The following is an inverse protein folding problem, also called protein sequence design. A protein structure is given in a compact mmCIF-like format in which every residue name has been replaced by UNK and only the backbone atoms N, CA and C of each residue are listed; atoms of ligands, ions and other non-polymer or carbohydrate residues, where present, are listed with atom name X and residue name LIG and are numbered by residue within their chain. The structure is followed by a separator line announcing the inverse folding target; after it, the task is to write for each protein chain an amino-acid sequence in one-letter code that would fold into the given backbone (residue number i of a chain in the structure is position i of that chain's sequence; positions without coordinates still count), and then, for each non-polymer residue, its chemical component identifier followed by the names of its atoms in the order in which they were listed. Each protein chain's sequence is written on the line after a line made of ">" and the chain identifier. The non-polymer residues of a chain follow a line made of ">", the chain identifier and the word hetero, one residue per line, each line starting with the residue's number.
data_IF_212844750329
#
_entry.id   IF_212844750329
#
_cell.length_a   1.000
_cell.length_b   1.000
_cell.length_c   1.000
_cell.angle_alpha   90.00
_cell.angle_beta   90.00
_cell.angle_gamma   90.00
#
_symmetry.space_group_name_H-M   'P 1'
#
loop_
_entity.id
_entity.type
_entity.pdbx_description
1 polymer ?
#
# COMPACT_ATOMS: atom_id res chain seq x y z
N UNK A 1 -67.71 37.80 -13.26
CA UNK A 1 -67.85 36.51 -14.41
C UNK A 1 -66.88 35.76 -14.54
N UNK A 2 -65.98 34.86 -13.69
CA UNK A 2 -67.01 33.22 -13.25
C UNK A 2 -67.12 32.21 -14.40
N UNK A 3 -65.77 31.64 -14.10
CA UNK A 3 -65.79 30.30 -14.65
C UNK A 3 -64.49 29.62 -14.47
N UNK A 4 -63.72 29.11 -13.52
CA UNK A 4 -63.99 27.76 -12.72
C UNK A 4 -63.97 26.33 -13.89
N UNK A 5 -62.73 26.17 -14.23
CA UNK A 5 -62.69 24.44 -14.47
C UNK A 5 -62.03 24.00 -13.78
N UNK A 6 -62.65 22.78 -12.69
CA UNK A 6 -61.89 22.14 -11.78
C UNK A 6 -62.05 20.59 -12.23
N UNK A 7 -60.90 20.08 -11.62
CA UNK A 7 -61.06 18.76 -11.31
C UNK A 7 -60.23 17.56 -12.33
N UNK A 8 -59.66 16.76 -12.33
CA UNK A 8 -58.70 15.82 -13.01
C UNK A 8 -57.67 15.05 -11.61
N UNK A 9 -57.77 15.30 -10.71
CA UNK A 9 -56.86 14.08 -9.80
C UNK A 9 -57.18 12.95 -9.89
N UNK A 10 -56.34 12.17 -10.42
CA UNK A 10 -56.34 10.87 -10.63
C UNK A 10 -55.23 10.32 -9.99
N UNK A 11 -55.34 9.88 -8.62
CA UNK A 11 -54.44 9.56 -7.74
C UNK A 11 -54.05 7.49 -8.27
N UNK A 12 -53.21 7.85 -9.10
CA UNK A 12 -52.12 6.75 -8.83
C UNK A 12 -51.42 6.08 -7.31
N UNK A 13 -52.24 6.03 -6.61
CA UNK A 13 -51.69 4.95 -5.62
C UNK A 13 -50.33 4.26 -5.83
N UNK A 14 -49.03 4.60 -5.34
CA UNK A 14 -48.28 3.69 -4.11
C UNK A 14 -47.78 2.14 -5.03
N UNK A 15 -47.11 2.32 -5.89
CA UNK A 15 -46.22 1.11 -6.37
C UNK A 15 -45.12 1.21 -6.94
N UNK A 16 -44.23 1.62 -5.87
CA UNK A 16 -42.69 1.95 -6.49
C UNK A 16 -42.08 1.70 -5.44
N UNK A 17 -42.07 0.82 -4.37
CA UNK A 17 -41.17 -0.01 -3.39
C UNK A 17 -41.68 -1.30 -3.52
N UNK A 18 -40.87 -2.36 -4.59
CA UNK A 18 -40.74 -3.56 -4.25
C UNK A 18 -40.52 -4.03 -5.65
N UNK A 19 -39.28 -3.61 -6.32
CA UNK A 19 -38.27 -4.03 -7.63
C UNK A 19 -36.94 -4.71 -6.64
N UNK A 20 -37.17 -5.74 -5.83
CA UNK A 20 -36.37 -6.62 -5.35
C UNK A 20 -37.03 -7.52 -5.55
N UNK A 21 -36.20 -8.42 -6.58
CA UNK A 21 -36.45 -9.95 -6.70
C UNK A 21 -37.28 -10.39 -6.80
N UNK A 22 -37.90 -10.75 -8.53
CA UNK A 22 -39.04 -11.56 -9.06
C UNK A 22 -38.33 -12.37 -9.87
N UNK A 23 -37.30 -12.35 -10.46
CA UNK A 23 -36.59 -12.97 -11.90
C UNK A 23 -35.75 -13.91 -11.53
N UNK A 24 -35.49 -14.58 -10.15
CA UNK A 24 -35.32 -15.89 -9.70
C UNK A 24 -36.01 -17.14 -10.28
N UNK A 25 -35.90 -17.94 -11.40
CA UNK A 25 -36.30 -18.99 -11.58
C UNK A 25 -36.27 -20.13 -10.54
N UNK A 26 -37.39 -20.86 -10.15
CA UNK A 26 -37.37 -21.95 -9.31
C UNK A 26 -36.01 -22.87 -9.32
N UNK A 27 -35.77 -23.19 -10.52
CA UNK A 27 -34.29 -23.86 -11.41
C UNK A 27 -32.83 -23.09 -11.03
N UNK A 28 -33.15 -22.00 -10.81
CA UNK A 28 -31.63 -21.12 -11.01
C UNK A 28 -31.03 -21.46 -9.49
N UNK A 29 -31.71 -21.89 -8.32
CA UNK A 29 -31.05 -22.23 -7.29
C UNK A 29 -29.77 -23.38 -7.57
N UNK A 30 -29.70 -24.87 -8.02
CA UNK A 30 -29.05 -25.54 -8.44
C UNK A 30 -28.00 -25.33 -9.82
N UNK A 31 -28.55 -24.62 -10.80
CA UNK A 31 -27.36 -24.53 -11.98
C UNK A 31 -26.79 -23.14 -11.40
N UNK A 32 -25.84 -22.47 -10.86
CA UNK A 32 -24.73 -21.93 -10.95
C UNK A 32 -23.57 -22.11 -11.84
N UNK A 33 -24.04 -22.21 -12.64
CA UNK A 33 -23.37 -22.39 -14.36
C UNK A 33 -21.74 -21.03 -13.84
N UNK A 34 -20.99 -21.92 -13.78
CA UNK A 34 -19.52 -21.17 -13.49
C UNK A 34 -19.34 -20.88 -14.74
N UNK A 35 -19.49 -19.55 -14.98
CA UNK A 35 -19.69 -18.81 -16.34
C UNK A 35 -17.90 -18.89 -16.10
N UNK A 36 -16.87 -18.82 -16.93
CA UNK A 36 -15.59 -18.20 -16.42
C UNK A 36 -15.43 -17.12 -16.77
N UNK A 37 -14.60 -16.06 -15.93
CA UNK A 37 -14.19 -14.69 -16.02
C UNK A 37 -13.89 -13.87 -17.16
N UNK A 38 -13.69 -14.29 -18.36
CA UNK A 38 -13.47 -14.15 -19.58
C UNK A 38 -14.66 -14.21 -20.30
N UNK A 39 -15.66 -15.15 -20.24
CA UNK A 39 -17.19 -15.05 -20.36
C UNK A 39 -18.06 -14.06 -19.67
N UNK A 40 -17.56 -13.87 -18.27
CA UNK A 40 -17.98 -12.44 -18.04
C UNK A 40 -18.26 -10.84 -18.86
N UNK A 41 -17.07 -11.30 -18.88
CA UNK A 41 -16.17 -9.76 -19.80
C UNK A 41 -17.24 -9.67 -21.41
N UNK A 42 -17.24 -10.74 -21.64
CA UNK A 42 -17.82 -11.07 -22.98
C UNK A 42 -19.51 -10.53 -22.96
N UNK A 43 -20.25 -11.12 -22.07
CA UNK A 43 -21.49 -10.86 -21.66
C UNK A 43 -21.87 -9.29 -21.29
N UNK A 44 -21.18 -9.15 -20.51
CA UNK A 44 -20.89 -7.78 -20.06
C UNK A 44 -20.59 -6.67 -21.27
N UNK A 45 -19.68 -6.71 -22.34
CA UNK A 45 -19.25 -5.91 -23.33
C UNK A 45 -20.48 -6.42 -23.94
N UNK A 46 -21.04 -7.31 -24.19
CA UNK A 46 -22.46 -7.74 -25.20
C UNK A 46 -23.59 -6.97 -24.67
N UNK A 47 -23.88 -6.71 -23.24
CA UNK A 47 -25.23 -5.96 -22.71
C UNK A 47 -24.55 -4.21 -22.86
N UNK A 48 -23.20 -3.81 -23.38
CA UNK A 48 -23.16 -2.36 -23.17
C UNK A 48 -23.42 -2.34 -24.63
N UNK A 49 -23.09 -2.95 -25.63
CA UNK A 49 -23.29 -3.08 -26.99
C UNK A 49 -24.87 -3.01 -27.36
N UNK A 50 -25.50 -3.48 -26.58
CA UNK A 50 -26.94 -3.51 -26.61
C UNK A 50 -27.74 -2.22 -26.06
N UNK A 51 -27.35 -1.72 -25.57
CA UNK A 51 -26.99 -0.27 -25.04
C UNK A 51 -27.35 0.86 -25.70
N UNK A 52 -26.40 0.79 -26.29
CA UNK A 52 -26.02 1.76 -27.58
C UNK A 52 -26.94 2.03 -28.77
N UNK A 53 -27.31 3.00 -28.93
CA UNK A 53 -28.22 3.31 -29.71
C UNK A 53 -27.60 3.32 -31.25
N UNK A 54 -28.46 3.12 -32.00
CA UNK A 54 -28.04 3.03 -33.57
C UNK A 54 -26.62 4.04 -33.80
N UNK A 55 -27.18 5.23 -33.98
CA UNK A 55 -25.87 6.34 -34.08
C UNK A 55 -24.52 6.02 -33.77
N UNK A 56 -24.49 5.95 -32.00
CA UNK A 56 -23.39 5.55 -31.51
C UNK A 56 -22.66 4.12 -32.04
N UNK A 57 -23.43 3.11 -32.53
CA UNK A 57 -22.67 1.85 -32.89
C UNK A 57 -22.29 2.65 -34.28
N UNK A 58 -22.42 3.54 -35.13
CA UNK A 58 -22.40 4.16 -36.64
C UNK A 58 -20.99 4.67 -36.05
N UNK A 59 -21.02 5.56 -35.13
CA UNK A 59 -20.19 6.42 -34.76
C UNK A 59 -18.41 5.72 -34.11
N UNK A 60 -19.04 4.96 -33.46
CA UNK A 60 -17.94 3.90 -32.72
C UNK A 60 -17.23 3.27 -33.93
N UNK A 61 -18.09 2.04 -34.64
CA UNK A 61 -17.78 1.77 -36.21
C UNK A 61 -16.63 2.69 -36.48
N UNK A 62 -17.11 4.16 -36.92
CA UNK A 62 -15.90 5.02 -37.60
C UNK A 62 -14.83 5.18 -36.76
N UNK A 63 -14.83 5.49 -35.48
CA UNK A 63 -13.73 5.57 -34.73
C UNK A 63 -12.33 4.50 -34.59
N UNK A 64 -13.20 3.20 -34.85
CA UNK A 64 -12.46 1.59 -34.48
C UNK A 64 -12.34 1.70 -36.52
N UNK A 65 -12.46 1.65 -37.08
CA UNK A 65 -11.90 1.79 -38.45
C UNK A 65 -10.77 2.74 -38.60
N UNK A 66 -10.80 4.64 -37.91
CA UNK A 66 -9.46 5.27 -38.01
C UNK A 66 -8.71 4.77 -37.37
N UNK A 67 -8.89 4.16 -36.20
CA UNK A 67 -7.76 3.36 -35.47
C UNK A 67 -7.07 2.25 -36.41
N UNK A 68 -7.95 1.30 -36.55
CA UNK A 68 -7.90 0.01 -37.22
C UNK A 68 -6.81 0.48 -38.34
N UNK A 69 -6.86 2.11 -39.00
CA UNK A 69 -6.38 2.19 -40.09
C UNK A 69 -4.63 2.64 -39.84
N UNK A 70 -5.04 3.44 -38.30
CA UNK A 70 -3.53 3.87 -37.59
C UNK A 70 -2.68 3.30 -37.42
N UNK A 71 -3.56 1.57 -36.61
CA UNK A 71 -2.44 0.85 -35.93
C UNK A 71 -1.85 -0.12 -37.49
N UNK A 72 -2.80 -0.31 -38.80
CA UNK A 72 -2.28 -1.09 -40.30
C UNK A 72 -0.44 0.08 -40.51
N UNK A 73 -1.20 1.33 -40.74
CA UNK A 73 -0.03 1.61 -40.80
C UNK A 73 1.30 1.56 -40.14
N UNK A 74 1.60 2.04 -38.64
CA UNK A 74 2.20 1.54 -37.75
C UNK A 74 2.75 0.75 -37.87
N UNK A 75 2.29 -0.51 -38.04
CA UNK A 75 2.56 -1.53 -38.22
C UNK A 75 3.59 -2.45 -39.31
N UNK A 76 3.03 -1.22 -40.70
CA UNK A 76 3.98 -1.51 -42.09
C UNK A 76 5.10 -0.65 -41.74
N UNK A 77 4.96 0.59 -40.70
CA UNK A 77 6.37 1.15 -40.73
C UNK A 77 7.45 0.37 -39.74
N UNK A 78 6.86 -0.18 -39.01
CA UNK A 78 7.56 -1.27 -37.95
C UNK A 78 8.23 -2.54 -38.80
N UNK A 79 7.18 -2.84 -39.72
CA UNK A 79 7.98 -4.08 -40.42
C UNK A 79 9.08 -3.15 -41.90
N UNK A 80 8.36 -2.20 -42.35
CA UNK A 80 10.17 -1.82 -42.77
C UNK A 80 10.89 -1.48 -42.34
N UNK A 81 10.78 -1.33 -41.04
CA UNK A 81 11.86 -1.04 -40.17
C UNK A 81 12.91 -2.15 -39.61
N UNK A 82 12.08 -3.51 -39.44
CA UNK A 82 12.82 -5.00 -39.49
C UNK A 82 13.14 -4.81 -40.44
N UNK A 83 12.62 -5.10 -41.89
CA UNK A 83 13.20 -5.39 -43.06
C UNK A 83 14.71 -4.55 -43.18
N UNK A 84 14.82 -3.31 -42.79
CA UNK A 84 16.08 -2.50 -42.86
C UNK A 84 17.20 -3.32 -42.09
N UNK A 85 16.49 -3.46 -41.00
CA UNK A 85 17.37 -3.94 -40.00
C UNK A 85 17.67 -5.02 -39.91
N UNK A 86 16.91 -6.01 -40.48
CA UNK A 86 17.42 -7.52 -41.26
C UNK A 86 18.07 -7.23 -42.68
N UNK A 87 18.16 -6.59 -43.28
CA UNK A 87 19.41 -6.19 -44.74
C UNK A 87 20.41 -6.05 -43.44
N UNK A 88 20.72 -4.57 -43.35
CA UNK A 88 21.57 -4.33 -42.03
C UNK A 88 22.51 -5.63 -41.42
N UNK A 89 21.74 -6.37 -40.65
CA UNK A 89 22.51 -7.75 -40.42
C UNK A 89 22.88 -8.70 -41.31
N UNK A 90 22.14 -9.13 -42.37
CA UNK A 90 22.63 -9.47 -43.21
C UNK A 90 24.13 -9.30 -44.11
N UNK A 91 23.72 -8.13 -44.26
CA UNK A 91 24.97 -7.31 -44.70
C UNK A 91 26.61 -7.54 -43.73
N UNK A 92 26.12 -6.86 -42.52
CA UNK A 92 27.32 -7.14 -41.54
C UNK A 92 27.35 -8.67 -41.41
N UNK A 93 27.10 -9.42 -41.15
CA UNK A 93 26.84 -11.12 -41.27
C UNK A 93 28.04 -11.54 -42.54
N UNK A 94 27.63 -11.04 -43.63
CA UNK A 94 28.29 -10.92 -45.13
C UNK A 94 29.67 -10.70 -44.63
N UNK A 95 29.41 -9.61 -44.55
CA UNK A 95 31.11 -8.75 -44.18
C UNK A 95 31.76 -9.09 -43.25
N UNK A 96 31.44 -9.48 -42.13
CA UNK A 96 32.05 -10.39 -41.35
C UNK A 96 33.16 -11.66 -41.75
N UNK A 97 32.00 -12.12 -42.32
CA UNK A 97 32.94 -13.63 -43.10
C UNK A 97 33.90 -12.70 -44.10
N UNK A 98 33.77 -12.18 -44.58
CA UNK A 98 34.82 -11.59 -45.35
C UNK A 98 36.20 -11.29 -44.95
N UNK A 99 36.00 -10.92 -43.45
CA UNK A 99 37.00 -10.41 -42.75
C UNK A 99 37.60 -11.07 -41.68
N UNK A 100 36.99 -12.20 -41.01
CA UNK A 100 37.13 -12.90 -40.56
C UNK A 100 37.91 -14.05 -40.78
N UNK A 101 37.75 -14.68 -41.90
CA UNK A 101 39.04 -15.66 -42.73
C UNK A 101 39.77 -15.38 -42.79
N UNK A 102 40.16 -13.87 -42.34
CA UNK A 102 42.17 -13.79 -42.21
C UNK A 102 42.61 -13.64 -41.00
N UNK A 103 41.27 -13.16 -40.03
CA UNK A 103 41.62 -12.98 -38.58
C UNK A 103 41.41 -14.23 -37.55
N UNK A 104 40.88 -15.35 -38.14
CA UNK A 104 40.52 -16.73 -37.31
C UNK A 104 41.68 -17.52 -37.16
N UNK A 105 42.63 -17.08 -37.81
CA UNK A 105 44.16 -17.53 -37.25
C UNK A 105 45.28 -16.83 -36.15
N UNK A 106 44.49 -15.78 -35.58
CA UNK A 106 45.80 -15.36 -34.25
C UNK A 106 45.26 -15.61 -32.92
N UNK A 107 44.61 -16.00 -32.92
CA UNK A 107 43.10 -15.81 -31.38
C UNK A 107 42.83 -16.63 -30.78
N UNK A 108 43.92 -18.07 -30.62
CA UNK A 108 43.64 -18.99 -30.26
C UNK A 108 44.43 -19.12 -28.91
N UNK A 109 44.77 -18.21 -28.10
CA UNK A 109 45.29 -18.30 -27.02
C UNK A 109 45.24 -17.56 -25.47
N UNK A 110 44.26 -17.96 -24.99
CA UNK A 110 43.52 -17.45 -23.66
C UNK A 110 42.22 -17.88 -22.80
N UNK A 111 42.26 -18.60 -22.35
CA UNK A 111 41.23 -18.73 -21.49
C UNK A 111 41.29 -17.46 -20.30
N UNK A 112 40.29 -17.07 -19.96
CA UNK A 112 39.26 -16.91 -18.73
C UNK A 112 38.46 -15.69 -18.54
N UNK A 113 37.14 -15.92 -18.00
CA UNK A 113 36.54 -15.52 -17.12
C UNK A 113 35.85 -14.23 -16.88
N UNK A 114 34.85 -13.95 -17.01
CA UNK A 114 33.64 -13.19 -16.72
C UNK A 114 33.92 -11.69 -16.09
N UNK A 115 32.65 -11.11 -16.57
CA UNK A 115 32.95 -9.68 -16.14
C UNK A 115 32.83 -8.71 -16.54
N UNK A 116 32.01 -8.39 -17.62
CA UNK A 116 31.95 -6.79 -18.48
C UNK A 116 30.93 -6.33 -18.28
N UNK A 117 30.28 -6.16 -16.94
CA UNK A 117 28.96 -5.50 -16.67
C UNK A 117 29.22 -4.33 -16.15
N UNK A 118 29.99 -3.19 -17.04
CA UNK A 118 30.74 -2.30 -16.27
C UNK A 118 30.50 -1.27 -17.73
N UNK A 119 29.81 -0.99 -18.15
CA UNK A 119 30.11 0.53 -19.32
C UNK A 119 28.64 1.26 -19.51
N UNK A 120 28.02 1.32 -18.06
CA UNK A 120 27.06 2.61 -18.31
C UNK A 120 27.75 3.65 -16.49
N UNK A 121 27.99 4.72 -17.16
CA UNK A 121 28.33 5.55 -16.35
C UNK A 121 29.59 6.52 -16.52
N UNK A 122 29.80 7.18 -17.85
CA UNK A 122 30.42 8.35 -18.35
C UNK A 122 30.26 9.24 -19.66
N UNK A 123 29.33 9.48 -19.88
CA UNK A 123 29.29 10.09 -20.75
C UNK A 123 27.46 11.42 -20.88
N UNK A 124 27.64 11.96 -19.14
CA UNK A 124 26.85 13.08 -19.26
C UNK A 124 27.65 14.29 -18.73
N UNK A 125 28.44 14.67 -19.16
CA UNK A 125 29.25 16.33 -18.83
C UNK A 125 29.81 16.80 -20.07
N UNK A 126 28.72 17.24 -21.28
CA UNK A 126 29.40 18.31 -22.42
C UNK A 126 28.59 19.54 -22.72
N UNK A 127 27.37 19.68 -21.79
CA UNK A 127 26.56 20.82 -21.88
C UNK A 127 26.34 21.79 -20.84
N UNK A 128 27.25 22.41 -20.99
CA UNK A 128 27.47 24.14 -20.08
C UNK A 128 28.05 24.83 -21.58
N UNK A 129 27.15 25.32 -21.98
CA UNK A 129 27.43 26.66 -23.17
C UNK A 129 26.13 27.32 -22.40
N UNK A 130 25.75 28.26 -22.23
CA UNK A 130 24.70 29.57 -22.38
C UNK A 130 25.01 30.24 -23.83
N UNK A 131 23.95 29.96 -24.75
CA UNK A 131 23.76 30.32 -25.64
C UNK A 131 23.09 32.05 -25.35
N UNK A 132 23.53 33.03 -25.37
CA UNK A 132 23.03 34.43 -25.13
C UNK A 132 22.58 34.30 -26.25
N UNK A 133 21.96 34.84 -26.88
CA UNK A 133 21.57 35.12 -28.02
C UNK A 133 19.97 35.86 -28.83
N UNK A 134 19.64 37.00 -28.03
CA UNK A 134 18.99 37.56 -29.13
C UNK A 134 17.98 38.85 -28.13
N UNK A 135 18.72 39.96 -28.17
CA UNK A 135 18.10 41.53 -27.62
C UNK A 135 19.11 42.35 -27.91
N UNK A 136 19.41 42.72 -28.57
CA UNK A 136 19.13 44.61 -28.86
C UNK A 136 20.22 44.42 -30.59
N UNK A 137 18.76 45.12 -31.64
CA UNK A 137 19.31 46.01 -32.65
C UNK A 137 18.43 46.68 -33.46
N UNK A 138 17.38 47.37 -32.62
CA UNK A 138 16.68 48.42 -32.78
C UNK A 138 17.71 49.66 -33.10
N UNK A 139 17.59 49.88 -35.39
CA UNK A 139 17.97 50.74 -36.21
C UNK A 139 17.84 50.41 -37.21
N UNK A 140 16.68 50.99 -37.73
CA UNK A 140 16.33 52.12 -38.79
C UNK A 140 16.12 51.37 -40.33
N UNK A 141 15.44 50.66 -40.54
CA UNK A 141 14.76 50.80 -42.51
C UNK A 141 13.36 50.89 -42.39
N UNK A 142 13.02 51.50 -42.52
CA UNK A 142 11.67 52.89 -42.56
C UNK A 142 11.19 52.56 -44.53
N UNK A 143 11.12 51.93 -45.00
CA UNK A 143 11.08 52.63 -46.67
C UNK A 143 9.39 52.04 -46.55
N UNK A 144 8.56 53.36 -46.43
CA UNK A 144 6.98 53.29 -46.63
C UNK A 144 7.38 53.76 -48.13
N UNK A 145 6.75 52.80 -49.27
CA UNK A 145 5.93 52.97 -50.03
C UNK A 145 4.89 53.72 -50.28
N UNK A 146 4.77 55.07 -50.64
CA UNK A 146 3.57 55.19 -50.98
C UNK A 146 3.40 55.66 -51.97
N UNK A 147 2.24 55.36 -53.09
CA UNK A 147 2.15 55.54 -54.17
C UNK A 147 0.99 56.79 -54.51
N UNK A 148 0.92 57.88 -55.31
CA UNK A 148 0.70 58.76 -55.82
C UNK A 148 0.31 58.94 -56.63
N UNK A 149 -0.54 58.46 -57.81
CA UNK A 149 -0.63 59.33 -59.09
C UNK A 149 -0.17 60.39 -60.39
N UNK A 150 0.13 59.69 -61.48
CA UNK A 150 0.44 60.98 -62.48
C UNK A 150 -0.82 61.73 -62.91
N UNK A 151 -1.27 62.66 -63.16
CA UNK A 151 -2.16 63.41 -63.90
C UNK A 151 -2.40 65.06 -63.95
N UNK A 152 -1.71 65.17 -65.63
CA UNK A 152 -2.55 65.90 -66.11
C UNK A 152 -1.96 67.56 -65.62
N UNK A 153 -0.89 68.21 -66.80
CA UNK A 153 -1.35 68.50 -68.29
C UNK A 153 -0.87 69.79 -68.30
N UNK A 154 -0.76 70.84 -69.88
CA UNK A 154 -0.78 71.44 -69.82
C UNK A 154 0.63 72.40 -70.78
N UNK A 155 0.97 72.35 -71.61
CA UNK A 155 0.82 73.53 -72.58
C UNK A 155 1.63 74.76 -72.13
N UNK A 156 2.21 75.50 -73.04
CA UNK A 156 2.41 75.75 -74.26
C UNK A 156 3.87 76.74 -74.81
N UNK A 157 3.86 76.80 -76.33
CA UNK A 157 4.39 77.43 -76.54
C UNK A 157 5.70 78.57 -76.14
N UNK A 158 6.56 79.33 -76.96
CA UNK A 158 6.52 79.17 -78.54
C UNK A 158 8.03 80.10 -79.21
N UNK A 159 8.03 79.69 -80.27
CA UNK A 159 8.86 81.05 -81.19
C UNK A 159 9.59 81.97 -81.02
N UNK A 160 11.13 81.86 -81.77
CA UNK A 160 10.48 82.41 -82.99
C UNK A 160 12.15 82.79 -84.12
N UNK A 161 12.43 81.91 -85.09
CA UNK A 161 12.77 83.05 -85.95
C UNK A 161 13.47 84.28 -86.23
N UNK A 162 13.72 85.15 -86.43
CA UNK A 162 14.60 84.95 -88.33
C UNK A 162 15.64 85.87 -88.92
N UNK A 163 15.83 86.13 -89.84
CA UNK A 163 16.37 87.01 -90.62
C UNK A 163 18.20 87.34 -90.21
N UNK A 164 18.97 87.55 -91.25
CA UNK A 164 19.14 88.08 -92.94
C UNK A 164 20.06 89.50 -92.71
N UNK A 165 21.12 89.36 -93.63
CA UNK A 165 21.16 90.93 -93.98
C UNK A 165 23.50 91.00 -93.01
N UNK A 166 24.32 90.98 -94.19
CA UNK A 166 24.68 91.97 -95.29
C UNK A 166 25.20 93.45 -95.51
N UNK A 167 26.10 93.49 -96.38
CA UNK A 167 26.80 94.67 -96.50
C UNK A 167 27.96 95.73 -95.27
N UNK A 168 28.77 95.68 -95.39
CA UNK A 168 29.76 96.23 -96.69
C UNK A 168 31.29 96.67 -96.15
N UNK A 169 32.38 96.38 -96.96
CA UNK A 169 33.41 97.37 -97.52
C UNK A 169 34.46 97.53 -96.14
N UNK A 170 35.82 97.07 -96.44
CA UNK A 170 36.97 98.28 -96.32
C UNK A 170 38.05 97.59 -97.38
N UNK A 171 38.21 98.61 -98.17
CA UNK A 171 39.54 98.04 -99.78
C UNK A 171 40.88 98.93 -98.88
N UNK A 172 41.86 98.12 -99.81
CA UNK A 172 43.20 98.42 -99.34
C UNK A 172 43.97 97.43 -100.20
N UNK A 173 44.04 96.91 -101.33
CA UNK A 173 45.17 97.82 -101.99
C UNK A 173 46.43 97.41 -101.78
N UNK A 174 46.89 96.37 -102.78
CA UNK A 174 48.35 97.13 -103.52
C UNK A 174 48.67 95.93 -104.69
N UNK A 175 48.61 96.46 -106.20
CA UNK A 175 48.96 95.69 -107.32
C UNK A 175 50.44 95.51 -106.85
N UNK A 176 50.89 94.34 -107.99
CA UNK A 176 51.93 94.49 -108.88
C UNK A 176 52.23 93.05 -109.48
N UNK A 177 52.66 93.26 -110.98
CA UNK A 177 52.64 92.02 -111.95
C UNK A 177 52.14 91.26 -112.54
N UNK A 178 51.38 91.86 -113.83
CA UNK A 178 50.62 91.46 -115.07
C UNK A 178 51.49 91.04 -115.94
N UNK A 179 51.54 90.06 -116.46
CA UNK A 179 52.28 89.40 -117.57
C UNK A 179 53.53 88.19 -117.21
N UNK A 180 52.52 87.18 -116.57
CA UNK A 180 53.07 85.85 -116.97
C UNK A 180 52.80 84.87 -116.63
N UNK A 181 51.04 85.03 -116.03
CA UNK A 181 50.14 83.87 -115.50
C UNK A 181 48.71 83.60 -116.72
N UNK A 182 48.73 83.70 -117.68
CA UNK A 182 47.52 83.73 -118.50
C UNK A 182 47.53 82.43 -118.72
N UNK A 183 48.72 81.46 -119.17
CA UNK A 183 48.71 80.48 -119.51
C UNK A 183 48.41 79.21 -118.47
N UNK A 184 48.76 79.78 -116.93
CA UNK A 184 49.05 79.18 -116.00
C UNK A 184 47.67 78.69 -115.46
N UNK A 185 46.94 79.87 -115.44
CA UNK A 185 45.55 80.01 -114.83
C UNK A 185 44.46 79.26 -115.52
N UNK A 186 44.22 78.77 -116.89
CA UNK A 186 43.75 78.32 -117.69
C UNK A 186 43.62 76.19 -117.39
N UNK A 187 44.92 75.89 -116.83
CA UNK A 187 45.44 74.83 -116.53
C UNK A 187 44.63 74.40 -115.03
N UNK A 188 45.02 75.49 -114.16
CA UNK A 188 45.19 75.76 -112.99
C UNK A 188 43.31 75.65 -112.90
N UNK A 189 42.35 76.36 -113.46
CA UNK A 189 41.13 76.23 -113.35
C UNK A 189 40.47 74.89 -114.05
N UNK A 190 40.94 74.20 -114.93
CA UNK A 190 40.41 72.65 -115.57
C UNK A 190 40.60 71.62 -114.30
N UNK A 191 41.99 72.14 -113.51
CA UNK A 191 42.34 71.07 -112.51
C UNK A 191 41.36 71.55 -111.19
N UNK A 192 40.93 72.75 -111.25
CA UNK A 192 39.78 73.55 -110.11
C UNK A 192 38.63 72.65 -110.45
N UNK A 193 38.70 72.48 -111.43
CA UNK A 193 36.88 71.85 -112.27
C UNK A 193 36.84 70.85 -111.86
N UNK A 194 38.21 69.81 -111.95
CA UNK A 194 38.51 68.15 -111.70
C UNK A 194 37.95 68.10 -110.39
N UNK A 195 38.53 69.00 -109.42
CA UNK A 195 38.37 69.22 -107.83
C UNK A 195 37.32 69.21 -107.41
N UNK A 196 36.54 70.00 -108.14
CA UNK A 196 35.49 70.23 -107.54
C UNK A 196 34.03 69.21 -108.22
N UNK A 197 34.26 68.68 -109.35
CA UNK A 197 33.53 67.26 -109.38
C UNK A 197 34.03 66.36 -108.67
N UNK A 198 35.11 65.78 -108.05
CA UNK A 198 35.84 65.09 -107.35
C UNK A 198 35.01 65.10 -105.99
N UNK A 199 34.92 66.47 -105.64
CA UNK A 199 34.55 67.12 -104.46
C UNK A 199 32.88 67.05 -104.34
N UNK A 200 32.32 66.99 -105.59
CA UNK A 200 30.67 66.91 -106.00
C UNK A 200 30.41 65.47 -105.67
N UNK A 201 31.20 64.28 -106.26
CA UNK A 201 30.82 63.21 -105.89
C UNK A 201 31.38 62.36 -104.71
N UNK A 202 32.04 62.86 -104.03
CA UNK A 202 32.38 62.25 -102.46
C UNK A 202 31.15 63.40 -101.70
N UNK A 203 30.67 64.68 -101.53
CA UNK A 203 29.59 64.97 -101.25
C UNK A 203 28.64 64.01 -101.66
N UNK A 204 27.78 63.61 -102.63
CA UNK A 204 26.76 63.19 -103.02
C UNK A 204 27.40 61.32 -101.99
N UNK A 205 28.35 60.57 -102.23
CA UNK A 205 28.62 59.45 -101.45
C UNK A 205 28.24 59.80 -100.16
N UNK A 206 29.01 60.82 -99.47
CA UNK A 206 28.99 61.14 -97.85
C UNK A 206 27.18 61.34 -97.58
N UNK A 207 26.64 61.77 -98.62
CA UNK A 207 24.93 61.95 -98.76
C UNK A 207 24.01 60.92 -98.44
N UNK A 208 24.57 59.55 -99.34
CA UNK A 208 23.91 58.56 -98.94
C UNK A 208 24.35 57.62 -98.07
N UNK A 209 25.74 58.01 -97.95
CA UNK A 209 25.88 57.54 -96.36
C UNK A 209 25.25 57.62 -94.90
N UNK A 210 25.50 59.30 -95.01
CA UNK A 210 24.45 59.78 -93.98
C UNK A 210 22.79 59.32 -93.92
N UNK A 211 22.16 58.75 -95.15
CA UNK A 211 20.94 58.47 -95.08
C UNK A 211 20.79 57.16 -94.87
N UNK A 212 22.00 56.19 -95.29
CA UNK A 212 21.56 54.99 -94.77
C UNK A 212 22.13 54.86 -93.16
N UNK A 213 23.11 55.38 -92.53
CA UNK A 213 23.52 55.78 -91.03
C UNK A 213 21.75 56.02 -90.53
N UNK A 214 21.14 57.05 -91.33
CA UNK A 214 19.95 57.53 -90.62
C UNK A 214 18.44 56.47 -90.50
N UNK A 215 18.81 55.62 -91.66
CA UNK A 215 18.25 54.80 -91.36
C UNK A 215 18.33 53.71 -90.75
N UNK A 216 19.69 53.19 -90.47
CA UNK A 216 20.21 52.20 -89.44
C UNK A 216 19.93 52.87 -88.34
N UNK A 217 19.55 53.98 -87.77
CA UNK A 217 19.69 54.56 -86.14
C UNK A 217 18.29 54.21 -86.15
N UNK A 218 16.92 54.40 -87.20
CA UNK A 218 15.77 54.37 -87.19
C UNK A 218 15.23 52.62 -86.73
N UNK A 219 16.01 51.84 -87.32
CA UNK A 219 16.11 50.51 -87.29
C UNK A 219 16.24 50.25 -85.76
N UNK A 220 17.02 50.54 -85.39
CA UNK A 220 17.90 50.80 -84.05
C UNK A 220 16.73 50.92 -82.38
N UNK A 221 15.90 52.63 -83.13
CA UNK A 221 15.19 53.04 -82.29
C UNK A 221 14.29 52.28 -82.30
N UNK A 222 13.58 51.76 -83.51
CA UNK A 222 12.27 50.87 -83.31
C UNK A 222 12.45 49.35 -82.55
N UNK A 223 13.92 48.92 -82.62
CA UNK A 223 14.24 47.45 -81.89
C UNK A 223 14.64 48.03 -80.69
N UNK A 224 14.79 49.18 -80.18
CA UNK A 224 15.05 49.60 -78.92
C UNK A 224 13.66 49.69 -78.28
N UNK A 225 13.16 50.61 -78.87
CA UNK A 225 11.41 50.38 -78.29
C UNK A 225 11.28 48.81 -77.94
N UNK A 226 11.08 47.90 -78.82
CA UNK A 226 10.36 47.07 -78.93
C UNK A 226 10.97 46.32 -77.85
N UNK A 227 12.06 46.38 -77.24
CA UNK A 227 12.74 45.57 -76.31
C UNK A 227 12.36 46.02 -75.22
N UNK A 228 12.94 47.13 -74.94
CA UNK A 228 11.60 48.21 -73.59
C UNK A 228 10.23 47.77 -73.46
N UNK A 229 9.50 47.45 -74.89
CA UNK A 229 8.32 47.03 -74.52
C UNK A 229 8.01 45.46 -73.56
N UNK A 230 9.13 44.48 -74.09
CA UNK A 230 9.27 43.09 -73.44
C UNK A 230 9.65 43.36 -72.39
N UNK A 231 10.63 44.31 -71.92
CA UNK A 231 11.05 43.95 -70.96
C UNK A 231 9.90 44.54 -69.48
N UNK A 232 9.41 45.95 -70.07
CA UNK A 232 7.97 46.33 -69.78
C UNK A 232 7.20 44.74 -69.03
N UNK A 233 7.17 44.04 -70.24
CA UNK A 233 5.55 42.99 -70.16
C UNK A 233 6.77 41.83 -69.28
N UNK A 234 7.92 41.71 -69.17
CA UNK A 234 8.30 40.37 -67.89
C UNK A 234 8.27 41.06 -67.06
N UNK A 235 8.59 41.96 -66.49
CA UNK A 235 8.62 42.74 -65.21
C UNK A 235 7.16 42.76 -64.49
N UNK A 236 6.33 43.17 -65.34
CA UNK A 236 5.07 43.21 -64.61
C UNK A 236 4.50 41.26 -64.85
N UNK A 237 4.94 40.29 -65.54
CA UNK A 237 4.95 39.58 -65.69
C UNK A 237 5.55 38.69 -63.98
N UNK A 238 6.28 39.03 -63.58
CA UNK A 238 7.32 38.24 -62.55
C UNK A 238 6.66 39.11 -61.35
N UNK A 239 6.59 40.67 -61.59
CA UNK A 239 5.34 41.30 -60.06
C UNK A 239 4.01 40.10 -59.94
N UNK A 240 3.34 39.90 -61.19
CA UNK A 240 1.91 38.93 -60.67
C UNK A 240 2.34 37.56 -60.13
N UNK A 241 3.48 37.07 -60.77
CA UNK A 241 3.61 35.91 -59.94
C UNK A 241 4.26 36.13 -58.26
N UNK A 242 5.16 36.46 -57.95
CA UNK A 242 5.39 36.98 -56.79
C UNK A 242 4.66 37.65 -56.15
N UNK A 243 3.44 38.70 -56.65
CA UNK A 243 1.98 38.64 -55.59
C UNK A 243 1.04 37.59 -55.37
N UNK A 244 0.95 36.50 -56.49
CA UNK A 244 0.23 34.91 -56.23
C UNK A 244 0.53 34.24 -55.25
N UNK A 245 2.23 34.24 -55.01
CA UNK A 245 3.11 33.53 -54.40
C UNK A 245 3.21 33.72 -52.97
N UNK A 246 3.04 35.43 -52.79
CA UNK A 246 2.93 36.10 -51.82
C UNK A 246 1.56 35.92 -51.12
N UNK A 247 0.95 35.66 -51.64
CA UNK A 247 -1.19 35.69 -51.09
C UNK A 247 -1.16 33.80 -51.09
N UNK A 248 -0.36 33.18 -51.64
CA UNK A 248 -0.59 31.64 -51.49
C UNK A 248 -0.03 31.66 -49.94
N UNK A 249 1.32 31.77 -49.81
CA UNK A 249 2.00 31.98 -48.67
C UNK A 249 1.41 32.50 -47.17
N UNK A 250 0.55 33.53 -47.78
CA UNK A 250 0.12 34.11 -46.71
C UNK A 250 -1.30 33.47 -46.24
N UNK A 251 -2.08 32.42 -47.11
CA UNK A 251 -2.99 31.54 -46.83
C UNK A 251 -2.52 30.89 -46.30
N UNK A 252 -1.56 29.58 -46.57
CA UNK A 252 -1.15 28.86 -45.76
C UNK A 252 -0.51 29.33 -44.77
N UNK A 253 -0.14 30.31 -44.17
CA UNK A 253 0.22 31.30 -43.00
C UNK A 253 -1.28 30.89 -41.73
N UNK A 254 -2.35 31.39 -42.53
CA UNK A 254 -3.06 31.87 -42.12
C UNK A 254 -3.77 30.32 -41.41
N UNK A 255 -3.64 29.45 -42.25
CA UNK A 255 -4.24 28.13 -41.76
C UNK A 255 -3.33 27.25 -40.96
N UNK A 256 -2.23 27.80 -40.83
CA UNK A 256 -0.93 27.63 -39.57
C UNK A 256 -1.82 28.16 -37.96
N UNK A 257 -1.60 29.58 -38.38
CA UNK A 257 -2.54 30.48 -37.17
C UNK A 257 -3.65 29.60 -36.34
N UNK A 258 -5.02 29.67 -37.45
CA UNK A 258 -5.94 28.66 -37.17
C UNK A 258 -5.81 27.58 -36.17
N UNK A 259 -4.51 26.97 -36.81
CA UNK A 259 -4.18 25.84 -36.45
C UNK A 259 -3.46 25.58 -34.86
N UNK A 260 -2.79 26.60 -34.66
CA UNK A 260 -1.77 26.59 -33.65
C UNK A 260 -3.35 27.56 -32.61
N UNK A 261 -3.82 28.07 -33.04
CA UNK A 261 -5.01 28.67 -32.13
C UNK A 261 -5.55 27.40 -31.70
N UNK A 262 -6.21 26.19 -32.74
CA UNK A 262 -7.18 25.27 -31.78
C UNK A 262 -6.34 24.42 -31.05
N UNK A 263 -5.00 23.84 -31.45
CA UNK A 263 -3.67 23.39 -30.87
C UNK A 263 -3.91 23.73 -29.17
N UNK A 264 -3.79 25.26 -28.79
CA UNK A 264 -3.78 26.05 -27.99
C UNK A 264 -5.32 25.83 -26.80
N UNK A 265 -6.37 26.03 -27.65
CA UNK A 265 -7.66 25.93 -26.98
C UNK A 265 -7.43 24.33 -26.51
N UNK A 266 -7.21 23.17 -27.53
CA UNK A 266 -7.42 21.75 -26.86
C UNK A 266 -6.46 21.72 -25.79
N UNK A 267 -5.42 22.10 -25.72
CA UNK A 267 -4.28 21.85 -24.59
C UNK A 267 -4.54 22.19 -23.07
N UNK A 268 -5.37 23.87 -23.62
CA UNK A 268 -6.07 24.59 -22.42
C UNK A 268 -7.61 23.70 -22.04
N UNK A 269 -8.24 22.58 -22.44
CA UNK A 269 -9.16 21.92 -22.27
C UNK A 269 -8.84 20.71 -21.53
N UNK A 270 -7.81 20.07 -22.14
CA UNK A 270 -7.10 18.99 -21.59
C UNK A 270 -6.15 19.38 -20.15
N UNK A 271 -5.88 20.66 -20.14
CA UNK A 271 -5.69 20.83 -18.36
C UNK A 271 -6.70 21.34 -17.92
N UNK A 272 -7.87 21.36 -18.05
CA UNK A 272 -8.85 21.80 -16.75
C UNK A 272 -9.34 20.59 -17.11
N UNK A 273 -9.84 19.71 -17.50
CA UNK A 273 -9.82 18.17 -17.51
C UNK A 273 -9.25 17.15 -16.59
N UNK A 274 -8.12 17.53 -16.57
CA UNK A 274 -6.76 17.53 -15.42
C UNK A 274 -6.77 17.75 -14.17
N UNK A 275 -7.54 19.00 -14.04
CA UNK A 275 -7.50 19.94 -12.78
C UNK A 275 -8.96 19.54 -12.22
N UNK A 276 -10.04 19.00 -12.74
CA UNK A 276 -11.25 18.24 -12.47
C UNK A 276 -11.08 17.51 -12.25
N UNK A 277 -10.09 16.32 -12.60
CA UNK A 277 -9.91 15.16 -12.26
C UNK A 277 -8.80 15.04 -10.79
N UNK A 278 -7.97 15.77 -10.81
CA UNK A 278 -6.97 16.12 -9.62
C UNK A 278 -8.10 15.98 -8.59
N UNK A 279 -8.99 17.37 -8.47
CA UNK A 279 -9.86 17.52 -7.45
C UNK A 279 -11.09 16.55 -6.95
N UNK A 280 -11.41 15.81 -8.20
CA UNK A 280 -12.22 14.61 -7.93
C UNK A 280 -11.90 13.71 -7.26
N UNK A 281 -10.59 12.86 -7.50
CA UNK A 281 -9.07 12.45 -7.15
C UNK A 281 -9.05 12.74 -5.39
N UNK A 282 -8.95 14.04 -5.37
CA UNK A 282 -8.59 14.69 -3.84
C UNK A 282 -9.68 14.59 -2.97
N UNK A 283 -11.12 14.99 -3.59
CA UNK A 283 -12.29 14.49 -2.73
C UNK A 283 -12.21 13.02 -2.20
N UNK A 284 -12.03 12.58 -3.69
CA UNK A 284 -12.31 10.68 -2.85
C UNK A 284 -11.19 10.55 -1.76
N UNK A 285 -9.88 10.60 -1.78
CA UNK A 285 -9.10 10.87 -0.74
C UNK A 285 -9.59 11.42 0.70
N UNK A 286 -9.38 12.58 0.05
CA UNK A 286 -10.08 13.13 1.78
C UNK A 286 -12.03 11.95 2.44
N UNK A 287 -12.65 11.54 1.52
CA UNK A 287 -13.59 10.47 2.10
C UNK A 287 -13.39 9.62 3.02
N UNK A 288 -12.27 8.56 1.95
CA UNK A 288 -11.46 7.79 3.06
C UNK A 288 -10.83 7.87 3.62
N UNK A 289 -10.08 9.02 4.09
CA UNK A 289 -9.34 9.43 5.54
C UNK A 289 -10.59 9.75 6.48
N UNK A 290 -11.72 10.62 6.01
CA UNK A 290 -12.53 10.84 7.35
C UNK A 290 -13.52 9.44 7.38
N UNK A 291 -13.53 8.10 6.46
CA UNK A 291 -13.73 7.02 6.85
C UNK A 291 -12.55 5.90 7.79
N UNK A 292 -11.54 6.44 7.49
CA UNK A 292 -10.73 5.33 8.11
C UNK A 292 -10.51 6.11 9.72
N UNK A 293 -10.88 7.39 9.82
CA UNK A 293 -11.24 8.37 11.44
C UNK A 293 -12.20 7.92 11.73
N UNK A 294 -13.10 7.20 11.20
CA UNK A 294 -14.51 7.56 11.76
C UNK A 294 -14.18 5.55 12.49
N UNK A 295 -13.98 4.82 11.33
CA UNK A 295 -13.37 3.86 11.61
C UNK A 295 -12.67 3.62 12.63
N UNK A 296 -11.34 4.01 13.03
CA UNK A 296 -10.46 4.14 14.10
C UNK A 296 -11.01 4.37 15.41
N UNK A 297 -12.26 5.74 15.32
CA UNK A 297 -12.37 5.55 16.25
C UNK A 297 -13.96 4.74 17.04
N UNK A 298 -14.03 4.05 16.02
CA UNK A 298 -14.98 2.81 16.26
C UNK A 298 -14.40 2.12 16.92
N UNK A 299 -13.14 1.56 16.45
CA UNK A 299 -12.37 0.70 16.80
C UNK A 299 -11.60 0.71 18.16
N UNK A 300 -11.56 2.32 18.87
CA UNK A 300 -10.68 2.63 19.85
C UNK A 300 -11.83 1.98 20.82
N UNK A 301 -13.69 1.81 21.02
CA UNK A 301 -14.10 1.95 21.90
C UNK A 301 -14.26 0.05 22.54
N UNK A 302 -13.86 -1.08 21.31
CA UNK A 302 -13.71 -2.24 21.98
C UNK A 302 -12.35 -2.47 22.39
N UNK A 303 -11.29 -1.83 22.31
CA UNK A 303 -9.94 -2.11 22.54
C UNK A 303 -9.73 -2.00 24.22
N UNK A 304 -10.51 -0.47 24.19
CA UNK A 304 -10.93 -0.09 26.05
C UNK A 304 -12.16 -1.16 26.46
N UNK A 305 -13.07 -1.73 26.15
CA UNK A 305 -14.06 -2.61 26.41
C UNK A 305 -13.18 -4.12 26.54
N UNK A 306 -11.69 -4.17 25.72
CA UNK A 306 -10.85 -5.70 25.80
C UNK A 306 -9.97 -5.11 27.12
N UNK A 307 -9.32 -3.96 27.58
CA UNK A 307 -8.84 -3.86 28.44
C UNK A 307 -9.41 -3.80 30.12
N UNK A 308 -10.00 -3.55 30.40
CA UNK A 308 -11.54 -3.32 31.27
C UNK A 308 -11.65 -5.32 31.50
N UNK A 309 -12.44 -6.26 30.30
CA UNK A 309 -12.39 -7.36 30.50
C UNK A 309 -11.28 -7.98 30.90
N UNK A 310 -9.83 -7.53 30.80
CA UNK A 310 -8.47 -8.44 31.02
C UNK A 310 -8.36 -7.66 32.26
N UNK A 311 -8.73 -6.35 33.05
CA UNK A 311 -8.71 -6.34 34.47
C UNK A 311 -9.79 -6.94 35.22
N UNK A 312 -10.93 -6.97 34.80
CA UNK A 312 -12.12 -8.20 35.63
C UNK A 312 -11.68 -9.12 35.89
N UNK A 313 -10.97 -9.68 34.67
CA UNK A 313 -10.50 -11.35 34.48
C UNK A 313 -9.76 -11.17 35.69
N UNK A 314 -8.32 -10.76 35.84
CA UNK A 314 -7.52 -10.66 37.30
C UNK A 314 -8.11 -10.90 38.22
N UNK A 315 -8.79 -9.70 38.59
CA UNK A 315 -9.72 -9.61 39.77
C UNK A 315 -10.23 -11.10 40.23
N UNK A 316 -11.35 -11.56 38.94
CA UNK A 316 -11.86 -13.24 39.26
C UNK A 316 -10.94 -13.85 39.55
N UNK A 317 -9.75 -14.02 38.87
CA UNK A 317 -8.78 -14.90 39.31
C UNK A 317 -8.13 -15.01 40.51
N UNK A 318 -8.00 -13.66 41.28
CA UNK A 318 -7.56 -13.28 42.88
C UNK A 318 -8.54 -13.42 43.73
N UNK A 319 -10.07 -13.54 43.31
CA UNK A 319 -11.57 -13.52 43.85
C UNK A 319 -11.59 -15.38 44.25
N UNK A 320 -10.91 -15.88 42.76
CA UNK A 320 -11.47 -17.38 42.84
C UNK A 320 -9.99 -18.19 44.33
N UNK A 321 -8.51 -17.66 43.97
CA UNK A 321 -7.46 -17.74 44.71
C UNK A 321 -7.71 -17.48 46.24
N UNK A 322 -8.33 -16.81 46.54
CA UNK A 322 -8.99 -16.39 47.69
C UNK A 322 -10.36 -17.33 48.56
N UNK A 323 -11.17 -17.45 47.32
CA UNK A 323 -12.27 -18.78 47.52
C UNK A 323 -11.51 -19.83 47.99
N UNK A 324 -10.69 -20.47 47.36
CA UNK A 324 -9.80 -21.49 47.40
C UNK A 324 -8.91 -21.98 48.75
N UNK A 325 -8.38 -20.73 48.99
CA UNK A 325 -8.08 -20.45 50.31
C UNK A 325 -8.84 -20.46 51.78
N UNK A 326 -10.37 -19.59 51.82
CA UNK A 326 -11.21 -20.20 52.55
C UNK A 326 -11.63 -21.71 52.91
N UNK A 327 -12.03 -21.94 51.07
CA UNK A 327 -12.38 -23.75 51.15
C UNK A 327 -11.69 -24.29 52.04
N UNK A 328 -10.33 -24.37 51.72
CA UNK A 328 -9.15 -25.12 52.70
C UNK A 328 -9.03 -24.91 53.83
N UNK A 329 -9.32 -23.82 54.71
CA UNK A 329 -9.39 -23.14 55.76
C UNK A 329 -10.58 -23.95 56.61
N UNK A 330 -12.04 -24.01 55.79
CA UNK A 330 -13.13 -24.40 56.25
C UNK A 330 -12.94 -25.72 56.26
N UNK A 331 -12.02 -26.72 55.27
CA UNK A 331 -11.80 -27.90 55.63
C UNK A 331 -11.13 -28.13 56.86
N UNK A 332 -9.90 -27.93 57.21
CA UNK A 332 -9.04 -27.83 58.12
C UNK A 332 -10.27 -27.66 59.42
N UNK A 333 -10.82 -26.37 59.76
CA UNK A 333 -11.34 -26.06 60.66
C UNK A 333 -12.73 -27.66 60.96
N UNK A 334 -13.32 -27.94 59.84
CA UNK A 334 -14.31 -29.30 60.35
C UNK A 334 -13.97 -30.42 60.43
N UNK A 335 -12.32 -30.82 59.92
CA UNK A 335 -11.56 -31.99 60.30
C UNK A 335 -10.92 -31.32 62.17
N UNK A 336 -10.65 -30.58 62.40
CA UNK A 336 -10.46 -29.81 63.85
C UNK A 336 -11.78 -29.93 64.81
N UNK A 337 -12.95 -29.68 64.03
CA UNK A 337 -14.11 -29.67 64.68
C UNK A 337 -14.66 -31.37 64.96
N UNK A 338 -14.13 -32.49 63.76
CA UNK A 338 -14.49 -33.71 64.46
C UNK A 338 -13.45 -34.15 65.30
N UNK A 339 -12.52 -33.83 64.96
CA UNK A 339 -11.47 -33.99 65.85
C UNK A 339 -11.42 -33.78 68.00
N UNK A 340 -12.19 -32.66 67.58
CA UNK A 340 -12.73 -32.43 69.27
C UNK A 340 -13.97 -32.59 69.56
N UNK A 341 -14.84 -33.33 68.51
CA UNK A 341 -16.12 -34.29 68.73
C UNK A 341 -15.91 -35.60 69.23
N UNK A 342 -14.67 -36.02 68.76
CA UNK A 342 -14.08 -37.65 69.13
C UNK A 342 -13.37 -37.45 70.91
N UNK A 343 -12.51 -36.53 70.63
CA UNK A 343 -12.21 -36.25 72.50
C UNK A 343 -13.34 -36.12 73.04
N UNK A 344 -14.24 -35.36 72.88
CA UNK A 344 -15.73 -34.64 73.99
C UNK A 344 -16.16 -36.14 74.03
N UNK A 345 -16.67 -36.84 72.96
CA UNK A 345 -16.89 -38.64 73.50
C UNK A 345 -16.54 -39.28 74.18
N UNK A 346 -14.90 -38.99 73.35
CA UNK A 346 -14.08 -40.13 75.06
C UNK A 346 -13.79 -39.51 76.41
N UNK A 347 -13.92 -37.97 76.64
CA UNK A 347 -13.86 -37.58 77.77
C UNK A 347 -15.16 -38.41 78.75
N UNK A 348 -16.65 -38.03 77.24
CA UNK A 348 -17.89 -38.25 78.09
C UNK A 348 -17.67 -39.70 78.56
N UNK A 349 -17.44 -40.99 77.98
CA UNK A 349 -16.73 -41.86 78.28
C UNK A 349 -16.16 -42.34 79.42
N UNK A 350 -15.01 -41.66 79.79
CA UNK A 350 -14.45 -41.76 81.05
C UNK A 350 -15.04 -41.35 82.01
N UNK A 351 -15.99 -39.62 81.83
CA UNK A 351 -16.67 -39.07 83.32
C UNK A 351 -17.43 -40.62 83.24
N UNK A 352 -17.89 -41.37 82.51
CA UNK A 352 -18.97 -42.86 82.39
C UNK A 352 -18.49 -43.46 83.58
N UNK A 353 -16.89 -43.81 83.15
CA UNK A 353 -16.11 -44.96 83.50
C UNK A 353 -15.55 -44.88 85.38
N UNK A 354 -15.18 -43.71 85.17
CA UNK A 354 -14.92 -42.63 86.36
C UNK A 354 -16.34 -42.60 87.45
N UNK A 355 -17.58 -42.29 87.20
CA UNK A 355 -18.93 -42.32 88.06
C UNK A 355 -18.89 -44.10 87.91
N UNK A 356 -18.83 -44.89 87.36
CA UNK A 356 -19.08 -46.64 87.94
C UNK A 356 -18.04 -47.04 88.65
N UNK A 357 -17.01 -46.84 88.42
CA UNK A 357 -15.65 -47.52 89.34
C UNK A 357 -16.00 -46.89 90.66
N UNK A 358 -16.54 -45.70 91.22
CA UNK A 358 -16.85 -45.53 92.94
C UNK A 358 -18.23 -46.24 93.61
N UNK A 359 -18.78 -46.82 92.41
CA UNK A 359 -19.88 -47.64 92.14
C UNK A 359 -19.75 -49.08 92.63
N UNK A 360 -18.82 -49.28 91.91
CA UNK A 360 -18.04 -50.74 91.75
C UNK A 360 -17.16 -50.68 93.22
N UNK A 361 -16.55 -50.24 93.55
CA UNK A 361 -16.02 -50.08 94.87
C UNK A 361 -16.46 -49.98 96.21
N UNK A 362 -17.30 -49.18 95.93
CA UNK A 362 -19.14 -49.16 97.10
C UNK A 362 -19.63 -51.01 97.24
N UNK A 363 -19.70 -51.56 96.14
CA UNK A 363 -20.32 -52.80 96.02
C UNK A 363 -19.51 -53.82 96.92
N UNK A 364 -17.95 -53.92 96.26
CA UNK A 364 -17.74 -54.58 96.28
C UNK A 364 -16.98 -54.39 98.37
N UNK A 365 -16.52 -52.97 99.09
CA UNK A 365 -16.44 -52.94 99.92
C UNK A 365 -17.61 -53.38 100.81
N UNK A 366 -19.27 -53.20 100.70
CA UNK A 366 -20.34 -53.95 101.06
C UNK A 366 -20.32 -54.97 101.22
N UNK A 367 -20.56 -55.86 100.26
CA UNK A 367 -19.71 -57.44 99.88
C UNK A 367 -18.86 -57.82 101.01
N UNK A 368 -17.54 -57.05 101.36
CA UNK A 368 -16.40 -57.66 102.19
C UNK A 368 -17.17 -57.23 103.50
N UNK A 369 -17.69 -56.40 103.72
CA UNK A 369 -17.90 -55.63 104.99
C UNK A 369 -19.23 -56.73 105.36
N UNK A 370 -20.21 -57.36 104.48
CA UNK A 370 -21.15 -58.71 105.11
C UNK A 370 -20.70 -59.94 105.38
N UNK A 371 -19.35 -60.15 104.74
CA UNK A 371 -18.82 -61.20 104.93
C UNK A 371 -18.12 -61.13 106.30
N UNK A 372 -17.51 -59.75 106.92
CA UNK A 372 -17.01 -59.65 107.59
C UNK A 372 -17.59 -59.97 109.22
N UNK A 373 -18.96 -59.13 109.06
CA UNK A 373 -19.95 -59.44 110.02
C UNK A 373 -20.36 -60.60 109.90
N UNK A 374 -20.46 -61.65 109.01
CA UNK A 374 -20.94 -63.15 108.97
C UNK A 374 -19.78 -63.96 109.82
N UNK A 375 -18.44 -63.39 109.88
CA UNK A 375 -17.21 -63.81 110.05
C UNK A 375 -17.20 -63.58 112.20
N UNK A 376 -17.58 -62.37 112.12
CA UNK A 376 -17.27 -62.04 113.54
C UNK A 376 -18.34 -62.77 114.58
N UNK A 377 -19.59 -63.01 113.77
CA UNK A 377 -20.80 -63.67 114.32
C UNK A 377 -20.21 -65.09 114.79
N UNK A 378 -19.22 -65.87 113.54
CA UNK A 378 -19.16 -67.10 114.00
C UNK A 378 -17.95 -67.19 115.11
N UNK A 379 -17.19 -65.98 115.05
CA UNK A 379 -16.20 -66.00 116.17
C UNK A 379 -17.08 -65.97 117.34
N UNK A 380 -18.10 -65.04 117.76
CA UNK A 380 -18.56 -64.99 119.16
C UNK A 380 -19.33 -66.29 119.38
N UNK A 381 -19.92 -66.98 118.22
CA UNK A 381 -20.36 -68.06 118.76
C UNK A 381 -19.54 -69.03 119.26
N UNK A 382 -18.03 -69.10 118.47
CA UNK A 382 -17.21 -70.11 118.86
C UNK A 382 -16.90 -69.93 120.56
N UNK A 383 -16.53 -68.51 120.54
CA UNK A 383 -16.48 -67.98 122.08
C UNK A 383 -17.45 -68.48 122.96
N UNK A 384 -18.23 -68.18 122.38
CA UNK A 384 -19.53 -68.53 123.71
C UNK A 384 -19.56 -70.07 123.72
N UNK A 385 -19.53 -71.17 122.61
CA UNK A 385 -19.43 -72.61 123.36
C UNK A 385 -18.00 -72.86 123.80
N UNK A 386 -17.21 -71.96 123.75
CA UNK A 386 -15.86 -72.26 124.57
C UNK A 386 -16.16 -71.85 125.93
N UNK A 387 -16.84 -70.52 126.62
CA UNK A 387 -17.09 -70.14 127.55
C UNK A 387 -18.14 -71.21 128.37
N UNK A 388 -18.92 -71.46 127.57
CA UNK A 388 -19.90 -72.72 128.09
C UNK A 388 -19.01 -73.54 128.51
N UNK A 389 -17.83 -74.47 127.76
CA UNK A 389 -17.51 -75.52 127.97
C UNK A 389 -16.88 -75.64 129.30
N UNK A 390 -15.53 -74.07 129.51
CA UNK A 390 -14.84 -73.79 130.77
C UNK A 390 -16.29 -73.48 131.52
N UNK A 391 -17.26 -73.67 131.84
CA UNK A 391 -18.23 -73.17 132.69
C UNK A 391 -18.74 -74.84 133.18
N UNK A 392 -18.65 -75.47 132.12
CA UNK A 392 -19.06 -77.22 132.75
C UNK A 392 -17.91 -78.12 133.36
N UNK A 393 -16.89 -77.76 132.77
CA UNK A 393 -14.98 -77.64 132.94
C UNK A 393 -15.09 -77.26 134.92
N UNK A 394 -15.33 -76.38 134.81
CA UNK A 394 -15.87 -75.57 136.44
C UNK A 394 -16.60 -76.13 137.16
N UNK A 395 -17.60 -76.36 137.01
CA UNK A 395 -18.86 -77.30 137.71
C UNK A 395 -17.91 -78.82 137.95
N UNK A 396 -17.36 -79.41 136.79
CA UNK A 396 -17.02 -80.63 137.26
C UNK A 396 -15.90 -81.06 138.18
N UNK A 397 -14.92 -79.55 138.14
CA UNK A 397 -13.64 -79.31 139.15
C UNK A 397 -14.31 -79.14 140.16
N UNK A 398 -15.52 -78.12 140.46
CA UNK A 398 -15.86 -77.79 142.01
C UNK A 398 -16.16 -79.27 142.45
N UNK A 399 -16.75 -80.41 141.78
CA UNK A 399 -17.48 -81.39 141.95
C UNK A 399 -16.66 -82.65 142.97
N UNK A 400 -15.55 -82.34 141.88
CA UNK A 400 -13.86 -82.70 142.40
C UNK A 400 -13.58 -82.41 143.34
N UNK A 401 -13.20 -80.97 143.84
CA UNK A 401 -12.53 -80.59 145.50
C UNK A 401 -13.87 -81.17 146.54
N UNK A 402 -15.32 -81.04 145.96
CA UNK A 402 -16.46 -81.77 147.30
C UNK A 402 -15.85 -83.17 147.26
N UNK A 403 -15.67 -84.04 146.47
CA UNK A 403 -14.96 -85.58 146.67
C UNK A 403 -13.81 -85.71 147.26
N UNK A 404 -12.74 -84.29 147.07
CA UNK A 404 -11.53 -84.66 147.26
C UNK A 404 -12.07 -84.48 148.87
N UNK A 405 -12.40 -83.07 149.38
CA UNK A 405 -12.57 -82.91 151.06
C UNK A 405 -13.42 -84.14 151.29
N UNK A 406 -14.16 -84.59 151.09
CA UNK A 406 -14.93 -86.04 151.55
C UNK A 406 -14.60 -86.80 152.29
N UNK A 407 -13.23 -87.15 151.14
CA UNK A 407 -11.95 -88.11 150.99
C UNK A 407 -11.23 -88.15 152.16
N UNK A 408 -11.08 -86.40 152.72
CA UNK A 408 -9.92 -86.06 153.35
C UNK A 408 -10.44 -86.33 154.93
N UNK A 409 -11.61 -86.78 155.31
CA UNK A 409 -12.28 -86.92 156.42
C UNK A 409 -12.39 -88.21 157.02
N UNK A 410 -11.65 -89.58 155.84
CA UNK A 410 -11.76 -90.42 156.23
C UNK A 410 -10.82 -91.60 156.28
N UNK A 411 -9.63 -91.04 156.07
CA UNK A 411 -8.15 -91.95 156.07
C UNK A 411 -7.25 -91.50 157.00
N UNK A 412 -7.69 -91.85 158.25
CA UNK A 412 -6.92 -92.12 159.32
C UNK A 412 -6.51 -94.02 158.82
N UNK A 413 -5.70 -94.39 159.57
CA UNK A 413 -5.02 -95.51 159.46
C UNK A 413 -4.63 -96.11 157.55
N UNK A 414 -3.51 -97.41 158.45
CA UNK A 414 -2.99 -98.01 156.94
C UNK A 414 -2.17 -97.03 155.89
N UNK A 415 -0.77 -97.51 156.20
CA UNK A 415 0.69 -98.08 155.60
C UNK A 415 1.11 -97.48 154.19
N UNK A 416 2.15 -97.27 154.32
CA UNK A 416 3.47 -97.34 153.33
C UNK A 416 3.69 -98.21 152.73
N UNK A 417 4.22 -98.43 151.42
CA UNK A 417 5.25 -99.02 150.68
C UNK A 417 5.60 -98.64 148.99
N UNK A 418 6.38 -99.25 148.72
CA UNK A 418 7.37 -98.74 147.56
C UNK A 418 6.73 -99.34 146.38
N UNK A 419 6.92 -98.53 145.03
CA UNK A 419 7.71 -99.30 143.98
C UNK A 419 7.49 -98.56 142.16
N UNK A 420 8.53 -98.87 141.90
CA UNK A 420 8.80 -98.32 139.88
C UNK A 420 7.87 -98.91 139.03
N UNK A 421 7.87 -98.43 137.57
CA UNK A 421 7.55 -99.21 136.69
C UNK A 421 7.24 -98.07 135.37
N UNK A 422 8.24 -98.87 134.22
CA UNK A 422 8.46 -97.96 132.78
C UNK A 422 7.00 -98.29 131.84
N UNK A 423 7.83 -97.49 130.75
CA UNK A 423 6.48 -98.27 129.66
C UNK A 423 6.31 -96.72 128.91
N UNK A 424 7.44 -96.57 127.46
CA UNK A 424 7.33 -96.84 126.16
C UNK A 424 5.94 -96.21 125.49
N UNK A 425 5.85 -95.72 124.35
CA UNK A 425 5.11 -95.52 122.99
C UNK A 425 5.60 -94.31 122.40
N UNK A 426 6.23 -95.21 121.11
CA UNK A 426 6.24 -94.21 119.19
C UNK A 426 5.32 -93.34 118.93
N UNK A 427 6.13 -92.91 118.19
CA UNK A 427 5.41 -92.90 116.25
C UNK A 427 4.28 -91.82 115.78
N UNK A 428 4.80 -91.01 114.68
CA UNK A 428 5.89 -90.47 114.06
C UNK A 428 4.51 -89.64 112.68
N UNK A 429 5.14 -89.01 112.32
CA UNK A 429 5.25 -88.88 110.51
C UNK A 429 4.02 -87.93 109.86
N UNK A 430 4.16 -86.86 109.04
CA UNK A 430 4.98 -85.96 108.01
C UNK A 430 4.45 -85.10 106.98
N UNK A 431 4.83 -84.01 106.74
CA UNK A 431 5.09 -83.32 105.69
C UNK A 431 3.99 -83.32 104.29
N UNK A 432 4.28 -81.93 103.54
CA UNK A 432 4.60 -81.78 102.14
C UNK A 432 2.98 -81.41 101.09
N UNK A 433 3.23 -80.56 100.53
CA UNK A 433 4.08 -79.78 99.45
C UNK A 433 3.24 -78.63 98.71
N UNK A 434 4.42 -77.71 98.04
CA UNK A 434 4.36 -77.16 96.84
C UNK A 434 3.45 -76.99 95.44
N UNK A 435 3.70 -75.74 94.70
CA UNK A 435 3.50 -75.91 93.49
C UNK A 435 3.69 -74.12 92.39
N UNK A 436 4.06 -74.43 91.55
CA UNK A 436 4.84 -73.80 90.73
C UNK A 436 3.79 -72.83 89.53
N UNK A 437 4.19 -72.00 88.75
CA UNK A 437 4.65 -71.96 87.36
C UNK A 437 4.61 -70.32 86.49
N UNK A 438 5.26 -70.96 85.58
CA UNK A 438 5.86 -69.08 84.44
C UNK A 438 4.42 -69.15 83.21
N UNK A 439 5.09 -68.17 82.82
CA UNK A 439 5.31 -67.53 81.27
C UNK A 439 5.28 -66.13 81.53
N UNK A 440 5.86 -65.22 80.08
CA UNK A 440 6.11 -64.11 79.51
C UNK A 440 4.88 -64.10 78.20
N UNK A 441 4.60 -63.72 77.46
CA UNK A 441 5.36 -62.11 76.62
C UNK A 441 5.37 -60.94 76.60
N UNK A 442 5.85 -60.11 75.73
CA UNK A 442 6.26 -58.82 75.07
C UNK A 442 4.95 -58.46 74.07
N UNK A 443 4.31 -57.46 73.72
CA UNK A 443 4.38 -56.34 72.88
C UNK A 443 3.20 -55.34 72.41
N UNK A 444 3.72 -54.15 72.00
CA UNK A 444 2.58 -53.40 71.35
C UNK A 444 1.33 -52.28 72.19
N UNK A 445 1.80 -51.27 72.26
CA UNK A 445 0.89 -50.36 70.98
C UNK A 445 2.06 -48.83 71.16
#
# INVERSE_FOLDING_TARGET
>A
MARQHQDGEKSTSQRERNHKIRDTSPYSKNFKCYIKSDEKDLIYKRQMVTKLTRKDLEDKYIELCDENFFIKRQNNELQDKIKELTTKIVRISTSQRSYSSSAILRERTSENISDSSRCTTRMHSSYARPMARSSSLNTVYRRNVQSATPSEGSKSSSSSSSSQRSANNSVKGSNQNIEKGILEISEKDLNNQEKMNDLEKKVEELTEAVKEEREKCARIQMEKQSVESRLSDIDMKKFIMENIEVNRLKRKLDQFRTAVKHLQAQQKEILLEKDKFIESERKRFNNVIEQLNEDNATHAMPSEKKSDLKTALRTIEMLRKQISELEYDKKTLMDQQESLSKLLKEAASHEKETKQSPSHDKSILLETLEQLKTEKAAIENSKNELFNKIRELQDMNDKLVVDLEGLKTMKNLSDGLKNDGSGVGDDTIILLSEGMDQNYPIQLQ
#
